data_IF_816220583829
#
_entry.id   IF_816220583829
#
_cell.length_a   1.000
_cell.length_b   1.000
_cell.length_c   1.000
_cell.angle_alpha   90.00
_cell.angle_beta   90.00
_cell.angle_gamma   90.00
#
_symmetry.space_group_name_H-M   'P 1'
#
loop_
_entity.id
_entity.type
_entity.pdbx_description
1 polymer ?
#
# COMPACT_ATOMS: atom_id res chain seq x y z
N UNK A 1 -80.25 -27.07 8.12
CA UNK A 1 -79.06 -25.85 7.16
C UNK A 1 -77.73 -25.48 7.89
N UNK A 2 -76.74 -26.03 7.49
CA UNK A 2 -75.62 -25.88 7.65
C UNK A 2 -74.70 -24.94 6.80
N UNK A 3 -73.74 -24.02 6.72
CA UNK A 3 -73.51 -23.35 6.33
C UNK A 3 -72.19 -23.97 6.85
N UNK A 4 -70.93 -24.14 5.77
CA UNK A 4 -69.67 -24.53 5.98
C UNK A 4 -69.12 -22.96 5.67
N UNK A 5 -68.20 -22.69 6.55
CA UNK A 5 -66.90 -21.33 6.06
C UNK A 5 -65.68 -22.38 6.00
N UNK A 6 -65.59 -21.71 4.61
CA UNK A 6 -63.72 -22.34 4.42
C UNK A 6 -62.81 -21.10 4.67
N UNK A 7 -62.05 -21.56 5.65
CA UNK A 7 -61.09 -21.12 5.63
C UNK A 7 -59.35 -20.69 4.59
N UNK A 8 -59.36 -19.80 3.73
CA UNK A 8 -58.69 -19.63 3.02
C UNK A 8 -57.43 -19.08 3.71
N UNK A 9 -55.92 -20.19 4.03
CA UNK A 9 -54.44 -19.64 4.28
C UNK A 9 -54.18 -19.38 3.16
N UNK A 10 -53.75 -17.80 3.32
CA UNK A 10 -52.72 -17.55 2.18
C UNK A 10 -51.21 -17.74 2.62
N UNK A 11 -50.61 -18.41 1.32
CA UNK A 11 -49.46 -17.94 2.04
C UNK A 11 -48.57 -16.95 1.39
N UNK A 12 -48.32 -16.17 2.13
CA UNK A 12 -47.03 -15.18 1.41
C UNK A 12 -45.65 -15.73 1.31
N UNK A 13 -45.43 -15.77 -0.07
CA UNK A 13 -43.50 -15.93 -0.30
C UNK A 13 -43.33 -15.09 -0.15
N UNK A 14 -41.91 -14.65 0.76
CA UNK A 14 -41.31 -13.41 0.80
C UNK A 14 -40.02 -14.04 0.15
N UNK A 15 -40.17 -13.00 -1.16
CA UNK A 15 -38.81 -13.15 -1.67
C UNK A 15 -37.94 -12.20 -1.42
N UNK A 16 -37.19 -13.23 -0.97
CA UNK A 16 -35.61 -11.91 -0.30
C UNK A 16 -34.78 -12.19 -1.32
N UNK A 17 -34.56 -10.64 -1.94
CA UNK A 17 -33.58 -10.58 -3.00
C UNK A 17 -32.81 -10.54 -2.43
N UNK A 18 -31.41 -10.97 -2.95
CA UNK A 18 -29.49 -10.50 -2.50
C UNK A 18 -29.07 -9.48 -3.03
N UNK A 19 -29.24 -8.83 -1.86
CA UNK A 19 -28.31 -7.59 -1.95
C UNK A 19 -26.92 -7.72 -2.65
N UNK A 20 -26.44 -7.03 -3.72
CA UNK A 20 -25.26 -7.17 -4.38
C UNK A 20 -24.00 -6.40 -3.74
N UNK A 21 -23.78 -7.98 -2.85
CA UNK A 21 -22.21 -7.96 -2.29
C UNK A 21 -21.19 -6.82 -3.24
N UNK A 22 -21.10 -5.14 -2.84
CA UNK A 22 -20.08 -4.55 -3.10
C UNK A 22 -18.67 -5.31 -3.05
N UNK A 23 -18.24 -5.89 -3.59
CA UNK A 23 -16.81 -6.16 -3.77
C UNK A 23 -15.89 -4.77 -3.87
N UNK A 24 -14.98 -5.13 -3.17
CA UNK A 24 -14.26 -2.99 -2.27
C UNK A 24 -13.32 -3.86 -3.43
N UNK A 25 -13.13 -3.40 -4.43
CA UNK A 25 -12.21 -3.13 -5.26
C UNK A 25 -10.48 -2.50 -4.78
N UNK A 26 -10.03 -3.31 -4.42
CA UNK A 26 -8.77 -2.78 -3.56
C UNK A 26 -7.97 -2.19 -4.97
N UNK A 27 -8.36 -1.17 -5.33
CA UNK A 27 -7.86 0.08 -6.45
C UNK A 27 -6.85 -0.28 -6.67
N UNK A 28 -5.54 -1.20 -6.88
CA UNK A 28 -4.53 -0.55 -7.69
C UNK A 28 -4.61 0.56 -8.64
N UNK A 29 -4.11 1.48 -8.59
CA UNK A 29 -4.80 2.60 -9.33
C UNK A 29 -3.49 2.49 -10.84
N UNK A 30 -4.18 2.67 -11.62
CA UNK A 30 -3.64 2.54 -13.26
C UNK A 30 -2.16 2.65 -12.97
N UNK A 31 -1.15 2.51 -13.55
CA UNK A 31 0.32 3.43 -13.38
C UNK A 31 0.47 4.44 -14.70
N UNK A 32 1.28 5.39 -13.77
CA UNK A 32 1.02 6.64 -14.77
C UNK A 32 2.09 7.23 -14.91
N UNK A 33 2.88 7.66 -15.91
CA UNK A 33 4.32 8.47 -15.97
C UNK A 33 3.93 10.05 -14.77
N UNK A 34 5.34 10.55 -14.53
CA UNK A 34 6.67 9.53 -14.90
C UNK A 34 6.66 8.37 -13.62
N UNK A 35 7.36 7.29 -13.75
CA UNK A 35 7.60 6.17 -13.02
C UNK A 35 8.91 5.98 -13.07
N UNK A 36 9.72 5.08 -12.11
CA UNK A 36 10.43 4.20 -12.17
C UNK A 36 10.33 2.89 -12.45
N UNK A 37 11.04 2.06 -12.87
CA UNK A 37 11.20 0.31 -12.76
C UNK A 37 12.65 0.11 -12.60
N UNK A 38 12.63 -1.03 -11.69
CA UNK A 38 13.67 -2.17 -11.58
C UNK A 38 13.62 -3.74 -10.97
N UNK A 39 14.55 -4.24 -11.06
CA UNK A 39 14.83 -5.58 -10.85
C UNK A 39 16.29 -5.57 -10.16
N UNK A 40 16.81 -6.68 -9.88
CA UNK A 40 18.01 -6.74 -9.10
C UNK A 40 18.68 -7.87 -9.83
N UNK A 41 17.75 -9.22 -10.08
CA UNK A 41 18.71 -10.35 -11.03
C UNK A 41 17.99 -10.76 -12.56
N UNK A 42 19.15 -10.30 -13.26
CA UNK A 42 20.55 -9.60 -13.41
C UNK A 42 19.49 -7.88 -13.07
N UNK A 43 20.69 -6.84 -12.46
CA UNK A 43 19.89 -5.69 -12.00
C UNK A 43 19.83 -4.67 -13.54
N UNK A 44 18.75 -4.23 -13.51
CA UNK A 44 18.12 -3.13 -14.44
C UNK A 44 17.49 -2.10 -13.48
N UNK A 45 17.35 -0.74 -14.20
CA UNK A 45 16.76 0.07 -13.45
C UNK A 45 16.23 1.52 -14.80
N UNK A 46 14.64 1.58 -14.83
CA UNK A 46 14.27 2.51 -15.98
C UNK A 46 13.77 3.55 -15.29
N UNK A 47 14.44 4.85 -15.45
CA UNK A 47 13.20 5.97 -15.51
C UNK A 47 12.68 6.90 -16.34
N UNK A 48 11.21 6.49 -16.58
CA UNK A 48 10.05 6.56 -17.92
C UNK A 48 9.68 8.00 -17.40
N UNK A 49 9.51 8.99 -17.99
CA UNK A 49 8.98 10.08 -18.28
C UNK A 49 8.43 11.06 -19.45
N UNK A 50 8.51 12.39 -19.78
CA UNK A 50 8.53 13.15 -20.23
C UNK A 50 9.44 13.31 -21.73
N UNK A 51 10.52 13.12 -21.44
CA UNK A 51 11.89 13.41 -22.11
C UNK A 51 12.25 11.72 -22.67
N UNK A 52 11.70 11.00 -22.10
CA UNK A 52 12.09 9.43 -22.82
C UNK A 52 12.22 8.17 -21.70
N UNK A 53 12.54 7.06 -21.95
CA UNK A 53 13.38 5.81 -21.26
C UNK A 53 14.78 6.29 -21.28
N UNK A 54 15.37 5.80 -20.49
CA UNK A 54 16.46 5.81 -19.17
C UNK A 54 16.32 4.73 -18.81
N UNK A 55 17.21 3.28 -19.17
CA UNK A 55 18.01 2.49 -18.81
C UNK A 55 19.30 2.52 -18.44
N UNK A 56 19.48 2.15 -17.93
CA UNK A 56 20.83 1.65 -16.57
C UNK A 56 20.96 0.22 -16.22
N UNK A 57 21.81 -0.24 -17.08
CA UNK A 57 21.90 -1.66 -16.27
C UNK A 57 23.99 -2.11 -15.71
N UNK A 58 24.02 -2.67 -14.94
CA UNK A 58 25.54 -2.83 -14.80
C UNK A 58 26.86 -3.13 -15.35
N UNK A 59 27.57 -3.06 -15.47
CA UNK A 59 29.15 -3.24 -16.37
C UNK A 59 29.37 -2.84 -18.06
N UNK A 60 29.20 -1.57 -17.33
CA UNK A 60 30.26 -1.06 -18.62
C UNK A 60 29.06 0.14 -19.53
N UNK A 61 27.69 -0.49 -19.88
CA UNK A 61 27.40 0.13 -20.68
C UNK A 61 26.40 1.60 -20.32
N UNK A 62 26.79 1.97 -18.95
CA UNK A 62 26.18 3.38 -18.88
C UNK A 62 24.88 3.50 -19.06
N UNK A 63 24.44 4.97 -18.17
CA UNK A 63 23.00 5.26 -18.76
C UNK A 63 23.16 5.75 -19.81
N UNK A 64 22.21 4.98 -20.63
CA UNK A 64 21.65 4.90 -21.72
C UNK A 64 20.81 6.63 -21.81
N UNK A 65 21.23 6.58 -22.99
CA UNK A 65 20.33 8.66 -23.28
C UNK A 65 18.69 8.17 -23.30
N UNK A 66 18.26 8.96 -23.12
CA UNK A 66 16.78 8.98 -23.06
C UNK A 66 16.59 8.41 -24.34
N UNK A 67 15.46 7.66 -24.21
CA UNK A 67 15.57 6.20 -25.42
C UNK A 67 13.27 7.02 -25.84
N UNK A 68 12.99 7.36 -27.11
CA UNK A 68 12.13 7.62 -27.39
C UNK A 68 11.09 6.50 -27.21
N UNK A 69 9.97 6.30 -27.03
CA UNK A 69 9.05 5.07 -26.85
C UNK A 69 7.34 5.50 -27.20
N UNK A 70 6.75 4.08 -27.65
CA UNK A 70 5.33 4.36 -27.65
C UNK A 70 4.90 3.87 -26.31
N UNK A 71 3.64 4.84 -25.99
CA UNK A 71 2.83 4.38 -24.95
C UNK A 71 1.24 3.64 -25.09
N UNK A 72 0.88 2.08 -24.82
CA UNK A 72 -0.22 1.66 -25.17
C UNK A 72 -0.54 1.30 -23.72
N UNK A 73 -1.72 0.38 -23.41
CA UNK A 73 -1.98 0.01 -22.49
C UNK A 73 -2.93 -1.52 -22.85
N UNK A 74 -2.87 -1.89 -22.28
CA UNK A 74 -4.07 -3.52 -21.84
C UNK A 74 -4.29 -3.75 -20.53
N UNK A 75 -5.55 -3.93 -20.74
CA UNK A 75 -6.63 -3.08 -19.66
C UNK A 75 -6.09 -2.35 -18.92
N UNK A 76 -5.62 -2.35 -17.53
CA UNK A 76 -5.48 -1.64 -16.75
C UNK A 76 -3.76 -1.39 -16.76
N UNK A 77 -3.04 -2.49 -17.20
CA UNK A 77 -1.21 -2.59 -17.70
C UNK A 77 -1.36 -0.99 -18.53
N UNK A 78 0.37 -0.45 -18.04
CA UNK A 78 1.27 0.44 -19.07
C UNK A 78 1.78 -0.50 -19.67
N UNK A 79 2.24 -0.18 -20.91
CA UNK A 79 3.35 -0.99 -21.62
C UNK A 79 3.81 0.05 -22.55
N UNK A 80 5.15 0.51 -22.21
CA UNK A 80 6.24 1.19 -22.93
C UNK A 80 7.45 0.10 -23.63
N UNK A 81 6.91 0.67 -24.99
CA UNK A 81 7.79 0.29 -26.31
C UNK A 81 9.02 0.92 -26.64
N UNK A 82 10.26 0.55 -27.39
CA UNK A 82 11.12 1.05 -27.65
C UNK A 82 11.54 0.47 -28.73
N UNK A 83 12.64 0.55 -29.51
CA UNK A 83 13.22 0.22 -30.60
C UNK A 83 13.65 -1.71 -29.85
N UNK A 84 14.31 -1.52 -28.86
CA UNK A 84 15.54 -2.42 -28.22
C UNK A 84 14.39 -3.08 -27.42
N UNK A 85 13.70 -2.86 -26.48
CA UNK A 85 12.80 -3.54 -25.61
C UNK A 85 11.41 -2.83 -25.37
N UNK A 86 10.58 -3.72 -24.36
CA UNK A 86 9.01 -3.41 -23.80
C UNK A 86 9.03 -3.42 -22.18
N UNK A 87 8.57 -2.40 -21.99
CA UNK A 87 8.35 -2.28 -20.23
C UNK A 87 7.11 -2.64 -20.17
N UNK A 88 6.35 -3.51 -19.56
CA UNK A 88 5.08 -3.67 -19.16
C UNK A 88 5.30 -3.56 -17.84
N UNK A 89 4.18 -2.59 -17.41
CA UNK A 89 3.67 -2.76 -15.76
C UNK A 89 2.76 -2.58 -15.75
N UNK A 90 2.08 -3.90 -14.33
CA UNK A 90 0.62 -4.68 -14.11
C UNK A 90 0.49 -3.80 -12.80
N UNK A 91 -0.85 -3.26 -12.64
CA UNK A 91 -1.03 -2.58 -11.06
C UNK A 91 -1.31 -3.84 -10.03
N UNK A 92 0.06 -4.41 -9.92
CA UNK A 92 0.06 -5.54 -8.99
C UNK A 92 0.92 -5.33 -7.79
N UNK A 93 0.87 -5.57 -6.39
CA UNK A 93 1.66 -5.27 -5.49
C UNK A 93 2.79 -6.36 -5.75
N UNK A 94 4.12 -5.30 -5.94
CA UNK A 94 5.18 -6.17 -5.56
C UNK A 94 6.53 -5.97 -4.54
N UNK A 95 6.70 -7.45 -4.28
CA UNK A 95 7.93 -6.65 -3.37
C UNK A 95 9.30 -6.71 -4.11
N UNK A 96 10.24 -6.04 -4.05
CA UNK A 96 11.55 -6.05 -4.00
C UNK A 96 12.51 -7.51 -3.43
N UNK A 97 12.59 -8.44 -4.23
CA UNK A 97 13.32 -9.45 -4.09
C UNK A 97 14.71 -9.53 -2.95
N UNK A 98 15.24 -7.88 -3.06
CA UNK A 98 16.25 -7.66 -2.14
C UNK A 98 16.38 -7.21 -0.92
N UNK A 99 15.17 -6.02 -0.56
CA UNK A 99 15.09 -5.86 0.74
C UNK A 99 13.46 -6.31 1.43
N UNK A 100 12.84 -6.43 -0.14
CA UNK A 100 11.23 -7.25 0.78
C UNK A 100 10.39 -5.56 0.60
N UNK A 101 10.61 -4.52 0.08
CA UNK A 101 10.20 -3.14 0.13
C UNK A 101 8.98 -3.43 -0.91
N UNK A 102 7.46 -2.83 -0.42
CA UNK A 102 6.41 -3.17 -1.64
C UNK A 102 6.60 -1.72 -2.21
N UNK A 103 6.05 -2.27 -3.61
CA UNK A 103 5.83 -1.22 -4.36
C UNK A 103 4.91 -1.54 -5.12
N UNK A 104 4.07 -0.62 -5.38
CA UNK A 104 2.43 -0.41 -6.15
C UNK A 104 2.31 -1.44 -7.27
N UNK A 105 3.40 -1.66 -7.66
CA UNK A 105 3.58 -2.52 -9.26
C UNK A 105 4.59 -3.46 -9.23
N UNK A 106 4.21 -4.36 -10.45
CA UNK A 106 5.15 -5.51 -10.60
C UNK A 106 5.44 -4.68 -12.33
N UNK A 107 6.88 -4.67 -12.82
CA UNK A 107 7.49 -4.36 -13.93
C UNK A 107 7.59 -5.54 -14.79
N UNK A 108 7.84 -6.29 -15.82
CA UNK A 108 8.26 -6.69 -16.94
C UNK A 108 9.43 -5.95 -17.72
N UNK A 109 10.49 -6.36 -17.73
CA UNK A 109 11.27 -6.16 -19.08
C UNK A 109 11.52 -6.82 -19.99
N UNK A 110 11.15 -6.99 -21.38
CA UNK A 110 11.25 -7.84 -22.18
C UNK A 110 12.29 -7.37 -23.67
N UNK A 111 13.59 -8.28 -23.86
CA UNK A 111 14.44 -7.85 -24.73
C UNK A 111 14.45 -9.08 -25.78
N UNK A 112 14.25 -9.03 -26.43
CA UNK A 112 14.16 -10.22 -27.91
C UNK A 112 13.26 -11.59 -26.95
N UNK A 113 14.10 -12.19 -26.76
CA UNK A 113 13.68 -13.92 -26.16
C UNK A 113 14.09 -13.62 -24.14
N UNK A 114 14.32 -12.67 -23.67
CA UNK A 114 14.47 -12.62 -22.58
C UNK A 114 13.39 -11.87 -21.78
N UNK A 115 12.75 -12.47 -20.23
CA UNK A 115 11.99 -11.24 -20.08
C UNK A 115 12.71 -11.79 -18.14
N UNK A 116 13.08 -10.71 -18.15
CA UNK A 116 13.49 -10.09 -16.55
C UNK A 116 12.53 -8.95 -15.78
N UNK A 117 12.12 -9.93 -14.49
CA UNK A 117 11.43 -9.22 -13.71
C UNK A 117 12.02 -8.39 -12.53
N UNK A 118 10.64 -7.09 -11.85
CA UNK A 118 10.93 -6.04 -10.67
C UNK A 118 9.78 -5.57 -10.82
N UNK A 119 10.36 -4.74 -9.98
CA UNK A 119 9.14 -4.00 -9.38
C UNK A 119 9.16 -2.51 -9.85
N UNK A 120 8.13 -1.38 -10.02
CA UNK A 120 7.69 -0.66 -10.14
C UNK A 120 6.66 0.70 -9.81
N UNK A 121 7.15 2.04 -9.65
CA UNK A 121 6.25 3.09 -9.25
C UNK A 121 6.83 3.07 -7.49
N UNK A 122 6.67 4.31 -6.58
CA UNK A 122 7.34 4.64 -5.93
C UNK A 122 5.91 4.06 -4.42
N UNK A 123 7.45 3.62 -3.58
CA UNK A 123 6.21 3.02 -2.19
C UNK A 123 5.89 3.54 -1.48
N UNK A 124 6.25 5.24 -1.17
CA UNK A 124 5.61 6.03 -0.58
C UNK A 124 4.15 6.77 -1.15
N UNK A 125 3.55 5.98 -1.95
CA UNK A 125 2.77 6.10 -2.81
C UNK A 125 1.63 5.35 -1.92
N UNK A 126 1.86 3.85 -1.48
CA UNK A 126 1.28 2.72 -0.86
C UNK A 126 1.46 3.31 0.66
N UNK A 127 2.05 3.81 1.49
CA UNK A 127 2.25 4.90 2.66
C UNK A 127 1.10 5.63 2.70
N UNK A 128 1.18 6.45 1.56
CA UNK A 128 0.38 7.75 1.97
C UNK A 128 -1.14 7.88 1.72
N UNK A 129 -1.37 8.72 2.80
CA UNK A 129 -2.30 8.94 3.12
C UNK A 129 -3.26 8.16 4.81
N UNK A 130 -4.62 8.73 5.04
CA UNK A 130 -4.81 8.49 6.16
C UNK A 130 -5.18 7.12 6.41
N UNK A 131 -4.68 6.37 8.08
CA UNK A 131 -5.32 5.51 8.94
C UNK A 131 -5.88 5.29 9.67
N UNK A 132 -6.31 4.13 10.02
CA UNK A 132 -7.05 4.03 11.07
C UNK A 132 -6.44 2.93 11.68
N UNK A 133 -5.71 2.71 13.14
CA UNK A 133 -5.17 2.05 13.75
C UNK A 133 -5.69 0.93 14.21
N UNK A 134 -6.00 -0.02 13.73
CA UNK A 134 -6.95 -1.33 14.32
C UNK A 134 -6.07 -2.11 15.45
N UNK A 135 -4.67 -2.53 15.95
CA UNK A 135 -4.41 -3.43 16.63
C UNK A 135 -2.55 -3.17 16.84
N UNK A 136 -1.92 -3.19 17.94
CA UNK A 136 -0.82 -2.72 18.19
C UNK A 136 -0.42 -4.32 18.81
N UNK A 137 0.81 -4.71 18.32
CA UNK A 137 1.54 -5.95 18.11
C UNK A 137 0.39 -7.08 17.92
N UNK A 138 -0.31 -7.77 18.79
CA UNK A 138 -1.39 -8.64 18.28
C UNK A 138 -2.48 -8.45 19.02
N UNK A 139 -2.70 -7.04 19.62
CA UNK A 139 -3.59 -6.57 20.29
C UNK A 139 -4.47 -5.52 19.86
N UNK A 140 -5.83 -5.87 19.56
CA UNK A 140 -6.45 -4.55 19.52
C UNK A 140 -6.73 -4.06 19.89
N UNK A 141 -7.38 -2.25 19.34
CA UNK A 141 -7.01 -0.90 19.87
C UNK A 141 -8.48 -1.18 21.08
N UNK A 142 -8.38 -1.07 22.09
CA UNK A 142 -9.42 -0.68 23.23
C UNK A 142 -10.71 0.11 22.27
N UNK A 143 -12.31 -0.44 22.77
CA UNK A 143 -13.48 0.13 22.21
C UNK A 143 -12.91 1.65 22.91
N UNK A 144 -13.40 2.85 21.99
CA UNK A 144 -13.84 3.90 22.53
C UNK A 144 -12.28 4.78 22.66
N UNK A 145 -11.38 4.12 22.20
CA UNK A 145 -10.22 4.90 21.94
C UNK A 145 -9.44 5.35 20.30
N UNK A 146 -9.40 6.07 19.71
CA UNK A 146 -9.67 6.32 18.45
C UNK A 146 -8.07 6.43 18.29
N UNK A 147 -7.19 6.23 17.50
CA UNK A 147 -5.45 5.19 17.29
C UNK A 147 -5.40 5.93 15.44
N UNK A 148 -4.78 7.08 15.05
CA UNK A 148 -4.69 7.20 13.59
C UNK A 148 -3.62 7.49 13.11
N UNK A 149 -2.93 7.66 12.37
CA UNK A 149 -1.88 8.18 11.40
C UNK A 149 -2.05 8.47 9.36
N UNK A 150 -1.80 9.38 9.81
CA UNK A 150 -1.45 10.53 8.34
C UNK A 150 -0.43 10.59 7.65
N UNK A 151 0.04 9.82 6.60
CA UNK A 151 1.64 10.05 6.02
C UNK A 151 1.36 10.90 4.47
N UNK A 152 2.13 12.56 4.83
CA UNK A 152 2.17 13.15 3.92
C UNK A 152 3.44 14.14 3.70
N UNK A 153 3.96 13.59 2.45
CA UNK A 153 5.23 14.59 2.04
C UNK A 153 6.25 14.45 3.34
N UNK A 154 6.95 13.23 3.73
CA UNK A 154 7.95 12.87 4.44
C UNK A 154 7.29 13.62 6.01
N UNK A 155 5.65 14.30 6.53
CA UNK A 155 5.38 14.06 7.45
C UNK A 155 4.41 12.68 8.15
N UNK A 156 4.23 12.63 9.17
CA UNK A 156 3.47 11.88 9.75
C UNK A 156 2.44 12.37 11.03
N UNK A 157 1.02 12.52 10.92
CA UNK A 157 0.76 12.67 11.92
C UNK A 157 -0.51 12.13 12.42
N UNK A 158 -1.30 12.24 13.60
CA UNK A 158 -2.69 11.66 14.26
C UNK A 158 -3.22 11.81 14.95
N UNK A 159 -3.35 10.85 15.62
CA UNK A 159 -3.95 10.87 17.14
C UNK A 159 -3.52 9.51 18.17
N UNK A 160 -2.75 9.37 19.05
CA UNK A 160 -2.40 8.53 19.36
C UNK A 160 -2.98 8.09 20.45
N UNK A 161 -4.64 8.25 20.72
CA UNK A 161 -5.19 7.55 21.73
C UNK A 161 -6.35 8.51 22.71
N UNK A 162 -5.05 9.45 23.46
CA UNK A 162 -5.33 10.43 23.92
C UNK A 162 -4.67 11.90 22.85
N UNK A 163 -3.46 12.01 22.89
CA UNK A 163 -2.90 13.01 22.36
C UNK A 163 -3.00 13.04 20.95
N UNK A 164 -3.01 14.20 20.37
CA UNK A 164 -2.09 14.33 19.23
C UNK A 164 -0.49 14.24 18.99
N UNK A 165 -0.71 13.36 17.54
CA UNK A 165 0.92 13.13 17.43
C UNK A 165 1.19 13.75 16.20
N UNK A 166 2.57 14.07 15.88
CA UNK A 166 3.00 14.21 14.59
C UNK A 166 4.57 14.65 14.52
N UNK A 167 5.21 14.32 13.32
CA UNK A 167 7.08 13.45 13.42
C UNK A 167 6.94 14.04 11.98
N UNK A 168 8.36 13.84 11.48
CA UNK A 168 8.37 13.02 9.94
C UNK A 168 8.87 11.49 9.85
N UNK A 169 8.99 11.16 8.85
CA UNK A 169 9.25 9.93 8.46
C UNK A 169 10.23 9.62 7.28
N UNK A 170 11.35 9.12 6.95
CA UNK A 170 11.60 8.98 5.43
C UNK A 170 11.83 7.59 5.20
N UNK A 171 11.57 7.76 4.16
CA UNK A 171 11.88 6.31 3.19
C UNK A 171 12.58 6.01 1.99
N UNK A 172 13.43 5.10 2.18
CA UNK A 172 14.67 4.86 1.45
C UNK A 172 14.73 3.52 1.16
N UNK A 173 15.30 3.12 -0.22
CA UNK A 173 15.64 1.47 -0.12
C UNK A 173 15.69 1.02 0.77
N UNK A 174 16.37 0.76 2.16
CA UNK A 174 16.64 0.34 3.34
C UNK A 174 15.59 0.04 3.89
N UNK A 175 14.58 0.89 4.23
CA UNK A 175 13.42 0.55 5.20
C UNK A 175 12.77 2.36 5.38
N UNK A 176 11.80 2.06 6.45
CA UNK A 176 11.11 3.54 6.91
C UNK A 176 11.80 3.81 8.44
N UNK A 177 11.99 5.14 8.22
CA UNK A 177 12.31 5.54 9.66
C UNK A 177 11.46 6.95 9.84
N UNK A 178 10.79 6.29 11.81
CA UNK A 178 9.96 7.54 12.36
C UNK A 178 11.10 8.85 12.61
N UNK A 179 11.09 9.71 12.89
CA UNK A 179 11.63 10.36 13.53
C UNK A 179 10.66 11.99 14.39
N UNK A 180 11.10 12.53 15.45
CA UNK A 180 10.96 13.51 16.06
C UNK A 180 9.37 13.59 15.99
N UNK A 181 9.03 12.58 16.50
CA UNK A 181 7.55 12.41 16.98
C UNK A 181 7.29 12.93 17.98
N UNK A 182 6.33 14.28 17.99
CA UNK A 182 6.08 14.91 19.50
C UNK A 182 4.25 14.55 19.66
N UNK A 183 3.73 14.74 20.98
CA UNK A 183 2.45 14.77 21.00
C UNK A 183 1.94 16.00 22.00
N UNK A 184 0.58 16.26 22.18
CA UNK A 184 0.30 17.19 23.28
C UNK A 184 0.48 16.37 24.07
N UNK A 185 0.27 17.40 25.51
CA UNK A 185 0.24 17.02 27.24
C UNK A 185 -1.59 17.04 27.32
N UNK A 186 -1.92 16.86 26.65
CA UNK A 186 -3.77 16.45 27.40
C UNK A 186 -3.78 15.15 28.64
N UNK A 187 -4.06 15.22 29.92
CA UNK A 187 -4.51 14.32 30.43
C UNK A 187 -5.52 13.28 29.85
N UNK A 188 -5.62 12.32 29.85
CA UNK A 188 -6.76 11.09 29.55
C UNK A 188 -6.99 10.55 30.84
N UNK A 189 -8.12 9.78 30.53
CA UNK A 189 -8.48 8.47 31.60
C UNK A 189 -7.03 7.30 31.26
N UNK A 190 -7.17 6.62 32.03
CA UNK A 190 -5.80 5.76 32.13
C UNK A 190 -5.85 4.70 31.01
N UNK A 191 -7.16 4.16 30.24
CA UNK A 191 -6.44 3.63 28.95
C UNK A 191 -6.45 4.03 28.15
N UNK A 192 -6.98 5.43 27.93
CA UNK A 192 -6.26 6.18 26.61
C UNK A 192 -4.69 6.62 26.65
N UNK A 193 -4.17 6.67 28.31
CA UNK A 193 -2.88 7.16 28.24
C UNK A 193 -1.67 5.64 27.99
N UNK A 194 -2.30 4.61 28.40
CA UNK A 194 -1.87 3.20 28.08
C UNK A 194 -1.93 3.21 26.56
N UNK A 195 -2.65 3.22 25.64
CA UNK A 195 -2.53 2.93 24.63
C UNK A 195 -1.86 4.32 24.12
N UNK A 196 -1.47 5.28 24.26
CA UNK A 196 -0.67 6.18 23.64
C UNK A 196 0.55 5.58 24.01
N UNK A 197 1.63 5.76 25.51
CA UNK A 197 2.08 4.88 25.37
C UNK A 197 3.10 4.07 24.65
N UNK A 198 2.09 3.10 24.39
CA UNK A 198 1.79 1.89 23.25
C UNK A 198 1.90 2.05 22.11
N UNK A 199 1.78 3.27 21.54
CA UNK A 199 1.61 3.42 20.64
C UNK A 199 3.16 4.25 20.22
N UNK A 200 3.70 4.93 21.22
CA UNK A 200 4.36 5.64 21.10
C UNK A 200 5.87 4.56 21.02
N UNK A 201 5.68 3.13 21.69
CA UNK A 201 6.63 2.46 21.71
C UNK A 201 6.87 1.87 20.37
N UNK A 202 5.22 1.68 19.87
CA UNK A 202 5.88 0.57 18.14
C UNK A 202 5.87 1.85 17.48
N UNK A 203 5.94 2.76 17.67
CA UNK A 203 6.32 3.99 16.41
C UNK A 203 7.73 3.82 16.57
N UNK A 204 8.30 4.27 17.82
CA UNK A 204 9.84 4.12 17.81
C UNK A 204 10.32 2.78 17.48
N UNK A 205 10.04 1.59 16.96
CA UNK A 205 10.29 0.31 16.87
C UNK A 205 10.55 0.29 15.41
N UNK A 206 10.03 0.73 14.76
CA UNK A 206 9.32 0.85 12.89
C UNK A 206 10.93 0.99 12.46
N UNK A 207 10.95 0.03 11.31
CA UNK A 207 11.79 0.27 10.22
C UNK A 207 11.81 -0.25 8.92
N UNK A 208 9.97 -1.05 8.98
CA UNK A 208 9.41 -1.09 7.63
C UNK A 208 8.52 -1.09 7.95
N UNK A 209 7.63 -0.85 6.71
CA UNK A 209 6.00 -1.28 6.62
C UNK A 209 5.91 -2.15 4.97
N UNK A 210 4.91 -2.95 5.19
CA UNK A 210 4.20 -4.25 4.29
C UNK A 210 2.75 -3.56 4.05
N UNK A 211 2.02 -3.63 2.96
CA UNK A 211 0.78 -3.71 2.25
C UNK A 211 0.21 -5.48 2.21
N UNK A 212 -0.70 -6.41 2.72
CA UNK A 212 -1.10 -7.51 2.78
C UNK A 212 -1.88 -7.22 1.34
N UNK A 213 -2.77 -7.84 0.94
CA UNK A 213 -3.41 -8.45 -0.34
C UNK A 213 -5.08 -7.91 0.17
N UNK A 214 -5.33 -7.52 1.67
CA UNK A 214 -6.68 -6.76 1.75
C UNK A 214 -6.18 -5.42 1.53
N UNK A 215 -5.19 -5.01 1.42
CA UNK A 215 -5.03 -3.23 1.52
C UNK A 215 -4.21 -2.76 2.90
N UNK A 216 -4.50 -3.80 3.93
CA UNK A 216 -3.97 -3.11 5.65
C UNK A 216 -2.11 -3.73 5.65
N UNK A 217 -2.00 -2.17 5.88
CA UNK A 217 -0.77 -1.73 6.55
C UNK A 217 -0.04 -2.24 7.43
N UNK A 218 1.31 -2.84 7.32
CA UNK A 218 2.00 -3.45 8.44
C UNK A 218 3.05 -2.56 8.57
N UNK A 219 2.77 -1.70 9.98
CA UNK A 219 3.82 -1.32 10.27
C UNK A 219 5.13 -2.53 11.08
N UNK A 220 6.62 -2.38 10.92
CA UNK A 220 7.14 -3.64 11.48
C UNK A 220 8.56 -3.41 11.57
N UNK A 221 8.87 -3.99 12.61
CA UNK A 221 10.19 -3.88 13.26
C UNK A 221 11.66 -4.52 12.14
N UNK A 222 12.28 -3.95 12.64
CA UNK A 222 14.04 -4.63 12.16
C UNK A 222 13.56 -6.52 11.92
N UNK A 223 12.99 -6.83 13.23
CA UNK A 223 12.66 -8.28 13.59
C UNK A 223 11.95 -8.68 12.44
N UNK A 224 11.22 -7.85 11.60
CA UNK A 224 10.10 -8.35 10.76
C UNK A 224 8.70 -8.59 11.80
N UNK A 225 8.80 -8.11 12.67
CA UNK A 225 7.52 -8.09 13.78
C UNK A 225 6.57 -6.92 13.63
N UNK A 226 5.42 -7.36 13.17
CA UNK A 226 4.10 -6.38 13.07
C UNK A 226 4.17 -5.67 14.55
N UNK A 227 4.70 -4.49 14.81
CA UNK A 227 3.98 -3.67 15.56
C UNK A 227 2.86 -2.97 15.89
N UNK A 228 2.65 -2.86 14.30
CA UNK A 228 0.90 -2.17 14.25
C UNK A 228 0.75 -2.39 13.14
N UNK A 229 -0.91 -2.48 13.04
CA UNK A 229 -1.54 -2.78 12.02
C UNK A 229 -2.72 -1.13 11.88
N UNK A 230 -2.87 -1.29 10.36
CA UNK A 230 -3.78 0.10 10.10
C UNK A 230 -4.92 -0.47 8.89
N UNK A 231 -5.61 0.26 8.82
CA UNK A 231 -6.88 0.08 7.55
C UNK A 231 -7.14 1.53 7.09
N UNK A 232 -7.54 1.76 6.04
CA UNK A 232 -8.25 3.02 5.60
C UNK A 232 -9.64 2.80 5.40
#
# INVERSE_FOLDING_TARGET
MARRFALFLGASLALTTPLPAFAQETGATSPTLPLTARGNEPFWSIAAGPEGLRLTEPEGKGTVQALPFTQTTDGDSLILTTTDFALRIDPTLCHDDMSGMPFPYTATLTRAATSLNGCAGDPAALLAGDWTVTSLAAAPIPAGTDVTLSFRDGRVAGNSGCNRLSGSYDLTGEGLTLSQIATTRMACPAPQMETEQAVLAALASITRFDIADDGTLLLQSQEGTTALVARR
#
